data_IF_375275732087
#
_entry.id   IF_375275732087
#
_cell.length_a   1.000
_cell.length_b   1.000
_cell.length_c   1.000
_cell.angle_alpha   90.00
_cell.angle_beta   90.00
_cell.angle_gamma   90.00
#
_symmetry.space_group_name_H-M   'P 1'
#
loop_
_entity.id
_entity.type
_entity.pdbx_description
1 polymer ?
#
# COMPACT_ATOMS: atom_id res chain seq x y z
N UNK A 1 41.69 -21.30 45.94
CA UNK A 1 41.25 -22.05 44.04
C UNK A 1 39.43 -23.05 44.50
N UNK A 2 39.17 -23.43 45.89
CA UNK A 2 37.65 -23.55 46.18
C UNK A 2 36.70 -22.01 45.74
N UNK A 3 37.29 -21.59 45.55
CA UNK A 3 36.11 -20.42 45.51
C UNK A 3 35.80 -19.90 43.99
N UNK A 4 37.26 -20.55 42.81
CA UNK A 4 36.92 -20.16 41.94
C UNK A 4 35.95 -21.43 40.68
N UNK A 5 36.05 -22.39 41.55
CA UNK A 5 35.18 -23.86 41.45
C UNK A 5 33.29 -23.57 41.45
N UNK A 6 33.31 -22.66 42.50
CA UNK A 6 32.05 -22.57 42.87
C UNK A 6 31.78 -21.37 41.98
N UNK A 7 32.26 -20.09 41.91
CA UNK A 7 31.86 -19.10 40.72
C UNK A 7 31.46 -19.76 38.92
N UNK A 8 32.46 -20.84 38.81
CA UNK A 8 32.32 -21.07 37.67
C UNK A 8 31.18 -22.02 37.05
N UNK A 9 30.61 -22.41 38.26
CA UNK A 9 29.37 -23.37 38.28
C UNK A 9 28.27 -22.48 38.29
N UNK A 10 28.54 -21.70 39.39
CA UNK A 10 27.48 -20.86 38.98
C UNK A 10 27.30 -19.79 37.93
N UNK A 11 27.98 -19.47 37.19
CA UNK A 11 28.17 -18.52 35.69
C UNK A 11 27.77 -19.90 34.40
N UNK A 12 27.82 -21.06 34.72
CA UNK A 12 28.01 -21.88 33.60
C UNK A 12 25.84 -22.17 33.61
N UNK A 13 25.78 -22.24 35.33
CA UNK A 13 24.06 -22.91 35.07
C UNK A 13 23.19 -21.26 34.73
N UNK A 14 23.86 -19.98 34.99
CA UNK A 14 23.19 -18.99 34.67
C UNK A 14 23.42 -18.86 33.06
N UNK A 15 24.78 -18.91 32.63
CA UNK A 15 24.05 -18.61 30.74
C UNK A 15 23.50 -19.81 30.25
N UNK A 16 23.69 -21.00 31.04
CA UNK A 16 22.36 -21.66 30.39
C UNK A 16 21.15 -21.39 30.46
N UNK A 17 20.64 -21.26 31.87
CA UNK A 17 19.60 -21.26 31.88
C UNK A 17 18.67 -19.69 31.35
N UNK A 18 20.04 -18.36 30.89
CA UNK A 18 19.46 -17.81 29.32
C UNK A 18 19.67 -18.22 28.45
N UNK A 19 20.44 -18.84 27.87
CA UNK A 19 20.37 -20.05 26.32
C UNK A 19 19.55 -20.24 26.33
N UNK A 20 18.36 -20.98 27.50
CA UNK A 20 17.32 -21.60 27.27
C UNK A 20 15.99 -20.58 27.44
N UNK A 21 15.92 -20.32 27.90
CA UNK A 21 15.40 -18.70 28.15
C UNK A 21 15.20 -18.25 26.56
N UNK A 22 16.13 -17.61 25.88
CA UNK A 22 16.68 -17.06 24.98
C UNK A 22 16.06 -18.21 23.89
N UNK A 23 16.35 -19.39 23.46
CA UNK A 23 15.82 -20.44 22.82
C UNK A 23 14.32 -20.48 23.16
N UNK A 24 13.81 -20.48 24.00
CA UNK A 24 12.18 -20.75 24.42
C UNK A 24 11.52 -19.06 23.80
N UNK A 25 11.77 -18.10 24.07
CA UNK A 25 11.48 -16.87 22.98
C UNK A 25 11.29 -17.11 21.51
N UNK A 26 12.69 -17.59 20.74
CA UNK A 26 13.19 -17.60 19.73
C UNK A 26 11.99 -18.61 19.18
N UNK A 27 11.63 -20.21 19.52
CA UNK A 27 10.23 -20.67 19.28
C UNK A 27 9.40 -20.85 19.07
N UNK A 28 8.56 -19.64 20.59
CA UNK A 28 7.59 -19.34 20.27
C UNK A 28 7.14 -18.24 19.16
N UNK A 29 8.41 -17.43 18.90
CA UNK A 29 7.91 -16.16 17.75
C UNK A 29 8.17 -17.44 16.22
N UNK A 30 8.76 -18.43 16.22
CA UNK A 30 8.70 -19.02 15.00
C UNK A 30 7.52 -19.77 15.06
N UNK A 31 6.58 -20.26 15.96
CA UNK A 31 5.59 -21.00 15.86
C UNK A 31 4.44 -20.01 15.50
N UNK A 32 4.55 -18.87 16.58
CA UNK A 32 3.11 -17.83 15.77
C UNK A 32 3.39 -17.39 14.27
N UNK A 33 4.61 -16.90 14.41
CA UNK A 33 5.49 -16.53 12.50
C UNK A 33 4.40 -17.42 11.50
N UNK A 34 4.71 -19.11 11.29
CA UNK A 34 4.09 -19.85 10.81
C UNK A 34 2.70 -19.88 11.26
N UNK A 35 2.07 -20.09 11.87
CA UNK A 35 0.55 -19.67 12.54
C UNK A 35 0.01 -18.33 11.81
N UNK A 36 0.40 -17.38 11.91
CA UNK A 36 0.52 -15.90 11.16
C UNK A 36 0.45 -15.69 9.23
N UNK A 37 1.86 -16.61 8.86
CA UNK A 37 2.31 -16.70 7.53
C UNK A 37 0.74 -17.83 6.93
N UNK A 38 0.78 -18.95 7.78
CA UNK A 38 -0.73 -19.93 7.39
C UNK A 38 -2.30 -19.26 7.21
N UNK A 39 -2.65 -18.78 8.05
CA UNK A 39 -3.66 -17.82 7.94
C UNK A 39 -3.60 -16.30 7.22
N UNK A 40 -2.43 -15.81 6.66
CA UNK A 40 -2.54 -14.89 5.62
C UNK A 40 -2.66 -15.62 4.27
N UNK A 41 -1.99 -17.02 3.99
CA UNK A 41 -2.25 -17.15 2.44
C UNK A 41 -3.30 -18.31 2.41
N UNK A 42 -4.43 -18.00 3.57
CA UNK A 42 -5.63 -18.42 3.50
C UNK A 42 -6.38 -17.14 3.08
N UNK A 43 -6.03 -15.74 2.83
CA UNK A 43 -6.50 -14.27 2.95
C UNK A 43 -7.34 -14.72 4.41
N UNK A 44 -7.28 -14.85 5.58
CA UNK A 44 -6.92 -14.76 6.71
C UNK A 44 -6.17 -14.12 7.90
N UNK A 45 -6.42 -12.43 7.57
CA UNK A 45 -5.59 -11.56 8.53
C UNK A 45 -5.45 -11.37 9.65
N UNK A 46 -4.81 -11.56 10.54
CA UNK A 46 -4.99 -11.91 11.97
C UNK A 46 -4.00 -11.31 12.61
N UNK A 47 -4.09 -10.73 13.58
CA UNK A 47 -3.33 -9.85 14.45
C UNK A 47 -2.12 -10.78 14.61
N UNK A 48 -0.91 -10.35 14.93
CA UNK A 48 -0.11 -10.64 15.27
C UNK A 48 0.57 -10.18 16.31
N UNK A 49 -0.08 -9.82 17.63
CA UNK A 49 0.24 -9.75 18.91
C UNK A 49 1.95 -9.86 19.45
N UNK A 50 1.95 -10.85 18.64
CA UNK A 50 3.62 -11.48 19.19
C UNK A 50 4.58 -10.90 18.55
N UNK A 51 4.64 -10.59 17.15
CA UNK A 51 5.66 -9.46 16.16
C UNK A 51 5.76 -8.27 17.02
N UNK A 52 4.56 -7.70 17.57
CA UNK A 52 4.85 -6.65 18.47
C UNK A 52 5.89 -6.77 19.87
N UNK A 53 5.50 -7.74 20.05
CA UNK A 53 5.95 -8.27 21.52
C UNK A 53 7.50 -8.74 20.95
N UNK A 54 8.01 -9.95 20.29
CA UNK A 54 9.08 -10.84 19.77
C UNK A 54 9.66 -9.87 18.57
N UNK A 55 8.89 -9.50 17.73
CA UNK A 55 9.69 -8.88 16.14
C UNK A 55 10.05 -7.34 16.77
N UNK A 56 10.74 -7.30 17.99
CA UNK A 56 11.74 -5.62 18.48
C UNK A 56 13.16 -5.51 17.57
N UNK A 57 13.09 -6.50 16.67
CA UNK A 57 14.29 -6.42 15.33
C UNK A 57 13.72 -5.30 14.49
N UNK A 58 12.16 -5.40 14.34
CA UNK A 58 11.81 -4.85 13.28
C UNK A 58 10.21 -4.39 13.46
N UNK A 59 10.22 -2.85 14.43
CA UNK A 59 9.14 -2.99 14.94
C UNK A 59 8.26 -2.03 13.35
N UNK A 60 8.50 -2.01 12.39
CA UNK A 60 7.93 -1.57 11.03
C UNK A 60 6.60 -2.75 10.75
N UNK A 61 7.29 -4.01 11.07
CA UNK A 61 6.65 -5.02 10.59
C UNK A 61 5.04 -5.14 10.89
N UNK A 62 5.19 -4.94 12.28
CA UNK A 62 3.79 -5.46 13.24
C UNK A 62 2.56 -4.10 12.33
N UNK A 63 3.02 -3.08 12.18
CA UNK A 63 2.04 -2.22 11.91
C UNK A 63 1.91 -1.86 10.11
N UNK A 64 2.84 -2.46 9.64
CA UNK A 64 2.67 -2.98 8.07
C UNK A 64 1.19 -3.82 7.66
N UNK A 65 2.18 -5.06 8.63
CA UNK A 65 0.65 -6.05 8.56
C UNK A 65 -0.39 -5.83 9.23
N UNK A 66 -0.67 -5.27 10.49
CA UNK A 66 -1.97 -4.75 10.90
C UNK A 66 -3.01 -3.51 9.55
N UNK A 67 -1.93 -2.96 8.98
CA UNK A 67 -2.30 -1.86 7.63
C UNK A 67 -3.03 -3.07 6.82
N UNK A 68 -2.25 -3.85 6.12
CA UNK A 68 -2.70 -4.82 5.32
C UNK A 68 -4.01 -5.40 5.63
N UNK A 69 -4.22 -5.85 7.25
CA UNK A 69 -5.43 -6.36 7.98
C UNK A 69 -6.66 -5.61 7.36
N UNK A 70 -6.45 -4.34 8.21
CA UNK A 70 -7.36 -2.97 7.73
C UNK A 70 -7.55 -2.86 6.38
N UNK A 71 -6.72 -2.53 5.68
CA UNK A 71 -7.08 -3.04 4.11
C UNK A 71 -7.75 -3.83 3.27
N UNK A 72 -7.88 -5.01 3.80
CA UNK A 72 -8.18 -5.98 3.58
C UNK A 72 -9.80 -6.74 3.74
N UNK A 73 -10.10 -5.29 5.06
CA UNK A 73 -11.24 -5.52 5.60
C UNK A 73 -12.32 -4.04 4.91
N UNK A 74 -11.57 -3.70 4.24
CA UNK A 74 -12.36 -2.23 3.24
C UNK A 74 -12.20 -1.12 4.34
N UNK A 75 -11.18 -1.19 5.82
CA UNK A 75 -11.11 -0.15 6.69
C UNK A 75 -9.99 0.61 6.13
N UNK A 76 -10.11 1.70 5.26
CA UNK A 76 -8.96 2.17 4.17
C UNK A 76 -7.72 3.52 5.19
N UNK A 77 -9.14 3.90 6.21
CA UNK A 77 -8.79 4.48 7.36
C UNK A 77 -7.58 4.08 8.34
N UNK A 78 -8.27 2.79 8.64
CA UNK A 78 -7.46 2.15 9.24
C UNK A 78 -5.80 1.74 9.11
N UNK A 79 -6.25 1.03 7.92
CA UNK A 79 -5.17 0.99 6.90
C UNK A 79 -4.00 2.43 7.24
N UNK A 80 -4.41 2.92 6.86
CA UNK A 80 -3.62 4.36 6.20
C UNK A 80 -2.64 5.02 7.62
N UNK A 81 -3.42 5.02 8.69
CA UNK A 81 -3.19 5.29 10.20
C UNK A 81 -1.93 3.84 10.28
N UNK A 82 -2.01 2.65 10.17
CA UNK A 82 -1.24 1.60 10.61
C UNK A 82 0.38 1.71 9.63
N UNK A 83 -0.15 2.11 8.49
CA UNK A 83 1.29 2.58 7.30
C UNK A 83 2.11 3.47 7.73
N UNK A 84 1.43 4.86 8.09
CA UNK A 84 2.13 6.32 9.20
C UNK A 84 2.87 5.27 9.68
N UNK A 85 2.16 4.29 10.85
CA UNK A 85 3.25 4.17 11.86
C UNK A 85 4.19 3.29 11.60
N UNK A 86 3.62 2.04 10.46
CA UNK A 86 5.53 1.58 10.02
C UNK A 86 6.11 2.27 9.44
N UNK A 87 6.10 3.51 8.27
CA UNK A 87 6.87 4.55 8.48
C UNK A 87 7.91 5.15 9.51
N UNK A 88 6.93 5.62 10.37
CA UNK A 88 7.57 6.08 11.65
C UNK A 88 8.70 5.30 12.36
N UNK A 89 8.56 3.73 12.22
CA UNK A 89 9.79 2.91 12.78
C UNK A 89 11.10 2.98 11.44
N UNK A 90 11.21 3.80 10.03
CA UNK A 90 12.24 3.85 9.53
C UNK A 90 11.90 2.16 8.87
N UNK A 91 11.48 1.66 8.62
CA UNK A 91 11.88 0.83 6.99
C UNK A 91 12.75 1.04 6.54
N UNK A 92 13.86 0.19 6.17
CA UNK A 92 14.97 -0.09 5.04
C UNK A 92 15.30 -0.56 3.92
N UNK A 93 15.51 0.34 2.90
CA UNK A 93 15.47 -0.51 1.28
C UNK A 93 14.25 -0.81 1.04
N UNK A 94 13.63 -2.30 0.14
CA UNK A 94 12.52 -2.16 -0.36
C UNK A 94 11.23 -1.89 0.93
N UNK A 95 11.12 -2.16 2.08
CA UNK A 95 10.34 -2.61 2.59
C UNK A 95 9.73 -0.77 3.11
N UNK A 96 10.35 0.16 2.64
CA UNK A 96 10.09 1.52 2.72
C UNK A 96 9.59 1.69 1.69
N UNK A 97 9.91 1.73 0.27
CA UNK A 97 8.95 2.11 -0.87
C UNK A 97 7.96 1.07 -0.80
N UNK A 98 7.51 0.08 -0.20
CA UNK A 98 6.58 -0.65 -0.15
C UNK A 98 5.51 -0.44 0.79
N UNK A 99 5.96 0.15 2.11
CA UNK A 99 4.82 0.46 3.29
C UNK A 99 4.39 2.16 2.45
N UNK A 100 5.24 3.06 1.52
CA UNK A 100 4.76 3.96 0.93
C UNK A 100 3.40 3.63 -0.38
N UNK A 101 3.78 2.90 -0.91
CA UNK A 101 3.18 2.16 -1.93
C UNK A 101 1.17 1.99 -1.34
N UNK A 102 1.38 1.00 -0.15
CA UNK A 102 0.43 0.62 0.50
C UNK A 102 -0.39 1.56 1.16
N UNK A 103 0.36 2.78 2.05
CA UNK A 103 -0.08 3.92 2.46
C UNK A 103 -0.65 4.66 1.25
N UNK A 104 -0.22 4.95 0.10
CA UNK A 104 -0.62 5.94 -0.95
C UNK A 104 -1.80 5.40 -1.66
N UNK A 105 -2.04 4.09 -1.58
CA UNK A 105 -2.97 3.27 -2.21
C UNK A 105 -4.22 3.09 -1.01
N UNK A 106 -4.11 2.78 0.02
CA UNK A 106 -4.99 3.24 1.32
C UNK A 106 -5.64 4.85 1.48
N UNK A 107 -4.89 5.74 1.07
CA UNK A 107 -5.40 7.58 0.62
C UNK A 107 -6.19 7.35 -0.16
N UNK A 108 -5.91 6.68 -1.60
CA UNK A 108 -6.51 6.73 -3.04
C UNK A 108 -7.84 6.01 -3.04
N UNK A 109 -8.13 4.63 -2.08
CA UNK A 109 -9.48 3.88 -1.69
C UNK A 109 -10.06 4.42 -0.56
N UNK A 110 -10.00 5.88 -0.33
CA UNK A 110 -10.92 6.88 0.28
C UNK A 110 -11.51 7.33 -0.27
N UNK A 111 -10.87 7.59 -1.45
CA UNK A 111 -12.08 9.01 -2.37
C UNK A 111 -13.18 7.95 -3.25
N UNK A 112 -14.51 8.77 -2.87
CA UNK A 112 -15.43 8.07 -3.58
C UNK A 112 -15.68 9.22 -5.02
N UNK A 113 -15.40 8.56 -6.13
CA UNK A 113 -15.21 8.68 -7.72
C UNK A 113 -16.24 9.65 -8.07
N UNK A 114 -17.46 9.04 -7.28
CA UNK A 114 -19.20 9.60 -7.50
C UNK A 114 -19.51 10.81 -7.24
N UNK A 115 -18.93 10.94 -5.75
CA UNK A 115 -19.27 11.91 -5.07
C UNK A 115 -18.08 13.40 -5.67
N UNK A 116 -17.26 13.51 -6.49
CA UNK A 116 -16.66 13.95 -6.75
C UNK A 116 -16.98 15.15 -8.31
N UNK A 117 -17.31 16.52 -7.28
CA UNK A 117 -18.23 17.66 -8.07
C UNK A 117 -16.87 18.84 -8.20
N UNK A 118 -17.37 19.81 -8.87
CA UNK A 118 -17.09 21.17 -9.14
C UNK A 118 -16.01 21.72 -8.11
N UNK A 119 -16.88 22.05 -6.43
CA UNK A 119 -17.03 22.05 -5.43
C UNK A 119 -15.94 21.68 -5.04
N UNK A 120 -15.59 20.39 -4.85
CA UNK A 120 -14.58 19.44 -4.08
C UNK A 120 -13.67 19.02 -4.81
N UNK A 121 -13.63 19.21 -6.49
CA UNK A 121 -12.34 18.31 -6.90
C UNK A 121 -10.82 18.89 -6.78
N UNK A 122 -10.67 20.33 -6.24
CA UNK A 122 -9.53 20.63 -6.08
C UNK A 122 -9.01 19.77 -4.30
N UNK A 123 -9.90 19.77 -3.49
CA UNK A 123 -9.35 19.22 -2.04
C UNK A 123 -9.17 17.77 -2.68
N UNK A 124 -9.74 16.87 -3.89
CA UNK A 124 -9.40 15.42 -4.24
C UNK A 124 -8.20 15.56 -4.60
N UNK A 125 -8.09 16.26 -5.72
CA UNK A 125 -6.69 16.45 -6.11
C UNK A 125 -5.62 17.05 -4.99
N UNK A 126 -5.49 18.16 -4.03
CA UNK A 126 -4.70 17.89 -3.10
C UNK A 126 -4.42 16.55 -2.61
N UNK A 127 -5.67 15.61 -2.13
CA UNK A 127 -5.13 14.27 -1.92
C UNK A 127 -4.48 13.42 -2.19
N UNK A 128 -4.80 13.08 -3.49
CA UNK A 128 -3.83 13.01 -4.97
C UNK A 128 -2.48 13.17 -5.04
N UNK A 129 -2.23 14.43 -5.39
CA UNK A 129 -0.98 15.39 -5.07
C UNK A 129 -0.06 14.62 -3.62
N UNK A 130 -0.80 14.56 -2.52
CA UNK A 130 -0.48 14.32 -0.80
C UNK A 130 0.31 12.58 -1.57
N UNK A 131 -0.42 11.98 -2.22
CA UNK A 131 -0.37 10.41 -2.09
C UNK A 131 0.77 9.92 -3.21
N UNK A 132 0.70 10.91 -4.71
CA UNK A 132 2.14 11.06 -5.23
C UNK A 132 3.36 11.21 -4.56
N UNK A 133 3.21 12.34 -3.60
CA UNK A 133 4.81 12.60 -2.57
C UNK A 133 5.09 11.97 -1.95
N UNK A 134 4.22 10.78 -1.27
CA UNK A 134 4.83 9.53 -0.48
C UNK A 134 5.15 8.65 -1.53
N UNK A 135 4.99 9.11 -2.52
CA UNK A 135 5.51 7.88 -3.28
C UNK A 135 6.64 8.22 -3.87
N UNK A 136 7.08 8.95 -4.19
CA UNK A 136 8.20 10.05 -4.72
C UNK A 136 9.42 10.30 -3.36
N UNK A 137 8.92 10.30 -2.39
CA UNK A 137 10.01 10.17 -1.02
C UNK A 137 10.56 9.56 -1.13
N UNK A 138 11.80 9.51 -0.84
CA UNK A 138 13.05 8.16 -0.75
C UNK A 138 13.67 7.77 -2.14
N UNK A 139 13.13 8.59 -3.29
CA UNK A 139 13.27 8.12 -4.67
C UNK A 139 12.39 7.30 -5.44
N UNK A 140 11.26 6.37 -4.48
CA UNK A 140 10.45 4.74 -4.59
C UNK A 140 10.09 4.79 -6.36
N UNK A 141 9.44 6.57 -6.76
CA UNK A 141 9.15 7.05 -7.57
C UNK A 141 9.75 8.48 -7.82
N UNK A 142 9.60 9.11 -9.36
CA UNK A 142 10.47 9.53 -9.92
C UNK A 142 9.76 10.79 -9.93
N UNK A 143 10.12 12.37 -9.87
CA UNK A 143 8.64 12.94 -10.28
C UNK A 143 8.32 13.50 -11.71
N UNK A 144 9.65 12.97 -12.41
CA UNK A 144 9.01 13.35 -13.85
C UNK A 144 9.19 12.15 -14.62
N UNK A 145 9.57 11.63 -15.87
CA UNK A 145 9.19 10.26 -16.61
C UNK A 145 10.30 9.12 -16.30
N UNK A 146 10.94 9.27 -15.62
CA UNK A 146 11.88 8.24 -15.35
C UNK A 146 11.84 7.18 -14.63
N UNK A 147 12.14 6.02 -14.82
CA UNK A 147 11.91 5.19 -13.81
C UNK A 147 12.17 5.04 -12.43
N UNK A 148 11.15 5.34 -11.50
CA UNK A 148 11.82 5.17 -10.13
C UNK A 148 12.66 3.97 -9.80
N UNK A 149 13.07 3.75 -8.43
CA UNK A 149 13.66 2.43 -7.98
C UNK A 149 12.78 1.51 -7.64
N UNK A 150 11.99 1.80 -7.30
CA UNK A 150 10.84 1.01 -7.16
C UNK A 150 9.45 1.09 -8.20
N UNK A 151 9.53 0.03 -8.71
CA UNK A 151 8.27 -0.42 -9.85
C UNK A 151 7.34 0.37 -9.52
N UNK A 152 6.48 -0.49 -8.95
CA UNK A 152 5.45 -0.65 -8.39
C UNK A 152 4.89 1.04 -7.62
N UNK A 153 5.54 1.86 -7.02
CA UNK A 153 5.49 3.24 -6.31
C UNK A 153 5.51 3.47 -8.10
N UNK A 154 6.27 3.62 -8.89
CA UNK A 154 5.97 4.26 -10.54
C UNK A 154 5.05 4.34 -11.27
N UNK A 155 4.78 2.85 -11.07
CA UNK A 155 3.28 2.30 -11.60
C UNK A 155 1.80 3.05 -11.08
N UNK A 156 1.73 2.97 -10.13
CA UNK A 156 0.71 3.59 -8.93
C UNK A 156 0.99 5.25 -9.19
N UNK A 157 2.00 5.99 -9.03
CA UNK A 157 1.85 7.40 -9.18
C UNK A 157 1.56 7.14 -10.86
N UNK A 158 1.64 6.58 -11.60
CA UNK A 158 1.52 6.83 -13.30
C UNK A 158 -0.28 6.74 -13.16
N UNK A 159 -0.53 5.76 -12.23
CA UNK A 159 -2.32 5.66 -12.62
C UNK A 159 -3.37 6.46 -11.69
N UNK A 160 -2.46 6.93 -10.81
CA UNK A 160 -2.85 8.29 -9.98
C UNK A 160 -3.10 9.54 -10.63
N UNK A 161 -2.23 9.65 -11.89
CA UNK A 161 -1.84 10.94 -12.44
C UNK A 161 -2.69 10.78 -13.48
N UNK A 162 -3.20 9.45 -13.98
CA UNK A 162 -4.42 9.35 -15.39
C UNK A 162 -5.85 9.26 -14.54
N UNK A 163 -5.65 8.73 -12.95
CA UNK A 163 -6.98 8.76 -12.41
C UNK A 163 -7.29 10.44 -12.25
N UNK A 164 -6.53 11.47 -11.77
CA UNK A 164 -6.41 12.85 -11.79
C UNK A 164 -6.94 13.34 -12.94
N UNK A 165 -6.74 13.31 -13.97
CA UNK A 165 -7.44 13.46 -15.30
C UNK A 165 -8.56 13.03 -16.00
N UNK A 166 -9.11 11.81 -15.34
CA UNK A 166 -10.63 11.46 -15.62
C UNK A 166 -11.50 12.76 -14.75
N UNK A 167 -11.37 12.19 -12.99
CA UNK A 167 -11.79 13.52 -12.42
C UNK A 167 -12.30 15.06 -12.70
N UNK A 168 -11.12 15.00 -13.42
CA UNK A 168 -11.32 16.64 -13.88
C UNK A 168 -11.78 16.67 -15.54
N UNK A 169 -11.66 15.28 -16.38
CA UNK A 169 -12.79 15.59 -17.59
C UNK A 169 -14.36 15.41 -16.68
N UNK A 170 -15.11 14.38 -16.20
CA UNK A 170 -15.84 14.18 -15.44
C UNK A 170 -16.35 15.62 -14.70
N UNK A 171 -15.66 16.10 -14.06
CA UNK A 171 -16.06 17.27 -13.61
C UNK A 171 -16.59 18.77 -14.46
N UNK A 172 -15.74 18.61 -15.74
CA UNK A 172 -15.97 19.84 -16.62
C UNK A 172 -17.02 19.13 -17.54
N UNK A 173 -17.92 17.83 -17.74
CA UNK A 173 -18.61 17.56 -18.23
C UNK A 173 -20.07 17.49 -17.74
N UNK A 174 -19.38 17.53 -16.21
CA UNK A 174 -20.68 18.09 -15.16
C UNK A 174 -21.32 19.85 -16.01
N UNK A 175 -20.30 20.61 -15.84
CA UNK A 175 -20.88 21.79 -15.70
C UNK A 175 -21.48 21.98 -16.85
N UNK A 176 -20.98 21.33 -18.22
CA UNK A 176 -21.43 22.02 -19.47
C UNK A 176 -23.00 21.00 -19.88
N UNK A 177 -23.56 20.43 -18.85
CA UNK A 177 -24.24 19.86 -18.84
C UNK A 177 -26.01 20.70 -17.70
N UNK A 178 -25.05 21.43 -16.63
CA UNK A 178 -25.88 22.11 -16.00
C UNK A 178 -26.61 23.50 -16.79
N UNK A 179 -25.83 23.77 -17.50
CA UNK A 179 -25.90 25.20 -18.60
C UNK A 179 -27.38 24.91 -19.29
N UNK A 180 -27.68 24.07 -20.04
CA UNK A 180 -28.86 23.42 -20.65
C UNK A 180 -30.56 24.09 -20.06
N UNK A 181 -30.77 25.24 -20.53
CA UNK A 181 -32.33 25.36 -19.93
C UNK A 181 -33.16 24.81 -21.05
N UNK A 182 -34.05 23.92 -20.18
CA UNK A 182 -34.91 23.28 -21.33
C UNK A 182 -35.84 23.90 -21.95
N UNK A 183 -35.92 25.43 -21.80
CA UNK A 183 -36.88 25.96 -22.57
C UNK A 183 -36.65 26.67 -23.73
N UNK A 184 -35.86 26.40 -24.79
CA UNK A 184 -36.09 27.19 -26.10
C UNK A 184 -36.34 26.25 -27.12
N UNK A 185 -37.46 25.59 -26.86
CA UNK A 185 -37.88 24.74 -28.01
C UNK A 185 -38.74 26.08 -28.64
N UNK A 186 -38.16 26.55 -29.83
CA UNK A 186 -38.58 27.61 -30.66
C UNK A 186 -38.22 27.12 -32.00
N UNK A 187 -38.78 25.63 -32.88
CA UNK A 187 -39.78 25.53 -34.08
C UNK A 187 -38.93 26.54 -35.38
N UNK A 188 -38.57 25.37 -36.38
CA UNK A 188 -38.20 25.44 -37.68
C UNK A 188 -36.84 24.23 -38.27
N UNK A 189 -37.10 23.73 -39.08
CA UNK A 189 -37.72 22.97 -40.22
C UNK A 189 -37.07 22.46 -41.42
N UNK A 190 -36.82 21.12 -41.75
CA UNK A 190 -36.73 20.84 -42.56
C UNK A 190 -35.21 20.51 -43.35
N UNK A 191 -34.71 19.27 -43.53
CA UNK A 191 -34.02 18.41 -44.55
C UNK A 191 -32.48 18.30 -44.17
N UNK A 192 -32.12 17.03 -43.96
CA UNK A 192 -31.15 16.26 -44.92
C UNK A 192 -29.94 16.22 -44.25
N UNK A 193 -29.05 15.46 -43.64
CA UNK A 193 -27.43 14.56 -44.47
C UNK A 193 -26.81 13.80 -43.00
N UNK A 194 -27.01 13.01 -43.23
CA UNK A 194 -26.00 11.83 -43.11
C UNK A 194 -25.49 12.06 -41.71
N UNK A 195 -25.99 11.45 -40.32
CA UNK A 195 -25.16 11.72 -39.58
C UNK A 195 -24.38 9.96 -38.91
N UNK A 196 -22.98 10.07 -39.72
CA UNK A 196 -21.76 8.80 -38.16
C UNK A 196 -22.86 8.84 -37.16
N UNK A 197 -23.54 7.47 -36.93
CA UNK A 197 -23.59 7.20 -35.12
C UNK A 197 -22.39 7.48 -34.79
N UNK A 198 -21.61 8.10 -34.33
CA UNK A 198 -20.87 8.46 -33.53
C UNK A 198 -21.26 8.25 -31.78
N UNK A 199 -21.49 7.53 -31.22
CA UNK A 199 -22.24 7.21 -29.93
C UNK A 199 -20.89 7.94 -29.22
N UNK A 200 -21.43 9.10 -28.73
CA UNK A 200 -20.76 9.51 -27.41
C UNK A 200 -21.38 8.16 -26.11
N UNK A 201 -20.16 7.84 -25.71
CA UNK A 201 -20.03 6.87 -24.47
C UNK A 201 -21.30 7.27 -23.39
N UNK A 202 -22.02 6.80 -23.01
CA UNK A 202 -23.35 6.93 -22.23
C UNK A 202 -22.41 7.40 -20.61
N UNK A 203 -22.79 8.44 -19.79
CA UNK A 203 -22.42 8.45 -18.81
C UNK A 203 -21.58 7.19 -17.78
N UNK A 204 -22.50 6.78 -18.19
CA UNK A 204 -22.31 5.20 -17.05
C UNK A 204 -21.47 4.47 -17.67
N UNK A 205 -20.93 4.07 -18.89
CA UNK A 205 -20.20 3.47 -19.21
C UNK A 205 -18.90 4.09 -18.72
N UNK A 206 -18.25 5.76 -18.78
CA UNK A 206 -17.60 6.28 -18.39
C UNK A 206 -17.36 6.13 -16.65
N UNK A 207 -18.32 6.88 -16.13
CA UNK A 207 -18.24 5.97 -14.48
C UNK A 207 -18.05 4.28 -14.38
N UNK A 208 -18.34 3.24 -15.05
CA UNK A 208 -17.72 2.12 -15.37
C UNK A 208 -16.33 1.96 -15.41
N UNK A 209 -15.60 2.60 -16.43
CA UNK A 209 -14.41 3.03 -16.26
C UNK A 209 -13.69 3.53 -15.21
N UNK A 210 -13.56 4.52 -14.75
CA UNK A 210 -13.12 4.78 -13.67
C UNK A 210 -13.06 4.00 -12.50
N UNK A 211 -14.54 3.52 -12.31
CA UNK A 211 -14.18 2.53 -10.88
C UNK A 211 -13.40 1.45 -11.29
N UNK A 212 -13.44 0.50 -12.63
CA UNK A 212 -12.77 -0.42 -13.24
C UNK A 212 -10.96 0.14 -12.95
N UNK A 213 -10.77 1.34 -13.36
CA UNK A 213 -9.27 1.81 -12.87
C UNK A 213 -8.68 2.11 -11.10
N UNK A 214 -9.76 2.12 -10.44
CA UNK A 214 -9.68 2.27 -8.64
C UNK A 214 -9.67 0.69 -8.58
N UNK A 215 -10.28 -0.15 -9.76
CA UNK A 215 -9.92 -1.60 -9.10
C UNK A 215 -8.56 -2.02 -9.92
N UNK A 216 -8.46 -1.64 -11.07
CA UNK A 216 -7.07 -1.96 -11.73
C UNK A 216 -5.96 -1.47 -10.97
N UNK A 217 -5.73 -0.26 -10.54
CA UNK A 217 -5.09 -0.10 -9.35
C UNK A 217 -4.99 -0.74 -7.48
N UNK A 218 -5.79 -1.51 -7.61
CA UNK A 218 -5.83 -2.93 -7.21
C UNK A 218 -5.58 -4.54 -7.64
N UNK A 219 -5.80 -4.36 -8.80
CA UNK A 219 -5.34 -5.90 -9.60
C UNK A 219 -3.86 -6.23 -9.84
N UNK A 220 -2.88 -6.17 -9.24
CA UNK A 220 -2.37 -6.84 -8.80
C UNK A 220 -1.88 -7.45 -6.60
N UNK A 221 -2.88 -7.89 -6.14
CA UNK A 221 -3.46 -8.20 -4.88
C UNK A 221 -2.70 -7.37 -4.04
N UNK A 222 -2.53 -6.48 -3.15
CA UNK A 222 -1.88 -6.75 -1.70
C UNK A 222 -1.30 -7.52 -1.25
N UNK A 223 -2.05 -8.62 -1.43
CA UNK A 223 -1.69 -10.31 -1.67
C UNK A 223 -0.59 -10.18 -1.79
N UNK A 224 0.08 -10.49 -3.13
CA UNK A 224 1.19 -10.77 -3.85
C UNK A 224 2.47 -9.99 -4.06
N UNK A 225 2.11 -8.40 -3.40
CA UNK A 225 3.14 -7.44 -3.27
C UNK A 225 3.29 -8.23 -2.05
N UNK A 226 2.25 -8.00 -0.75
CA UNK A 226 2.83 -8.02 0.46
C UNK A 226 3.52 -9.72 1.22
N UNK A 227 3.44 -10.88 0.36
CA UNK A 227 4.05 -11.93 0.18
C UNK A 227 5.29 -11.90 0.60
N UNK A 228 5.99 -11.41 0.09
CA UNK A 228 7.30 -10.60 0.30
C UNK A 228 7.79 -9.94 1.28
N UNK A 229 6.47 -9.04 1.68
CA UNK A 229 7.52 -8.47 3.36
C UNK A 229 7.55 -9.41 5.01
N UNK A 230 6.85 -10.50 4.65
CA UNK A 230 6.83 -11.73 5.50
C UNK A 230 7.75 -12.40 5.23
N UNK A 231 7.81 -13.01 3.60
CA UNK A 231 8.75 -14.16 3.25
C UNK A 231 10.19 -13.80 3.60
N UNK A 232 10.34 -11.90 3.30
CA UNK A 232 11.72 -11.42 3.10
C UNK A 232 12.76 -11.69 4.38
N UNK A 233 11.92 -11.50 6.02
CA UNK A 233 12.74 -11.15 6.79
C UNK A 233 13.06 -12.21 7.92
N UNK A 234 12.36 -13.37 7.34
CA UNK A 234 12.24 -14.81 7.89
C UNK A 234 13.79 -15.91 7.29
N UNK A 235 14.22 -15.06 5.80
CA UNK A 235 14.89 -16.09 5.60
C UNK A 235 16.79 -15.49 4.89
N UNK A 236 16.28 -13.94 5.11
CA UNK A 236 17.63 -13.14 4.75
C UNK A 236 18.34 -13.03 5.29
N UNK A 237 18.93 -13.73 6.18
CA UNK A 237 20.11 -13.95 6.83
C UNK A 237 21.14 -15.07 7.18
N UNK A 238 20.53 -16.28 6.25
CA UNK A 238 21.19 -17.70 5.92
C UNK A 238 22.04 -17.41 4.12
N UNK A 239 22.90 -17.08 3.80
CA UNK A 239 23.67 -16.64 2.74
C UNK A 239 23.68 -15.44 2.23
N UNK A 240 25.12 -14.63 2.56
CA UNK A 240 25.22 -13.67 1.71
C UNK A 240 26.95 -13.87 2.29
N UNK A 241 27.60 -15.04 1.88
CA UNK A 241 29.05 -14.97 1.90
C UNK A 241 29.90 -14.27 2.13
N UNK A 242 30.55 -13.73 2.86
CA UNK A 242 31.90 -12.80 2.56
C UNK A 242 32.97 -13.50 1.39
N UNK A 243 32.69 -13.03 -0.03
CA UNK A 243 33.89 -13.17 -0.68
C UNK A 243 34.52 -12.03 -0.89
N UNK A 244 35.44 -12.14 -0.04
CA UNK A 244 36.59 -10.88 0.01
C UNK A 244 36.94 -10.56 -1.27
N UNK A 245 37.56 -9.58 -0.98
CA UNK A 245 38.79 -8.73 -2.55
C UNK A 245 38.88 -9.93 -3.63
N UNK A 246 38.85 -8.54 -4.68
CA UNK A 246 40.66 -8.21 -5.37
C UNK A 246 40.23 -7.44 -6.80
N UNK A 247 40.74 -6.66 -7.03
CA UNK A 247 41.06 -5.49 -8.29
C UNK A 247 39.94 -5.46 -9.05
#
# INVERSE_FOLDING_TARGET
MKNRSGIIKIVAAVTGAVSLLCMAVLLVNYLCNEHFISEYKKGQYVDSTVNAVLGFTQPHIYHYNLGDVYYSQGDYEGAEQEFRKALEKKPGGESDCKTRVNLALSIVKQIDPEGVTKENLDEVIDILEGAKDILIENDCAHRDDEDGHYKDAQTLKDEIDAFEEQLRKQTEEQDQKGDQDPNDQKSQGSDDENEEDTQEPQSSDKESEIRKQLDAIQGDSLEQRNQEMDAYETYKNEHDYYGGRTW
#
